data_IF_428042535763
#
_entry.id   IF_428042535763
#
_cell.length_a   1.000
_cell.length_b   1.000
_cell.length_c   1.000
_cell.angle_alpha   90.00
_cell.angle_beta   90.00
_cell.angle_gamma   90.00
#
_symmetry.space_group_name_H-M   'P 1'
#
loop_
_entity.id
_entity.type
_entity.pdbx_description
1 polymer ?
#
# COMPACT_ATOMS: atom_id res chain seq x y z
N UNK A 1 -4.66 27.67 11.64
CA UNK A 1 -6.04 27.45 11.17
C UNK A 1 -6.42 26.35 10.83
N UNK A 2 -7.68 25.31 10.95
CA UNK A 2 -7.97 24.66 10.04
C UNK A 2 -8.30 24.90 9.01
N UNK A 3 -7.82 24.20 8.09
CA UNK A 3 -8.86 24.51 6.54
C UNK A 3 -10.32 24.21 6.69
N UNK A 4 -11.25 24.63 6.07
CA UNK A 4 -12.49 24.30 6.38
C UNK A 4 -12.69 22.99 5.65
N UNK A 5 -13.50 22.01 5.48
CA UNK A 5 -14.00 20.93 5.19
C UNK A 5 -14.01 21.08 3.74
N UNK A 6 -14.94 22.00 2.86
CA UNK A 6 -14.49 21.99 1.57
C UNK A 6 -13.28 22.79 0.95
N UNK A 7 -12.52 23.19 1.83
CA UNK A 7 -11.37 23.31 0.92
C UNK A 7 -10.25 22.37 1.10
N UNK A 8 -10.26 21.42 2.20
CA UNK A 8 -9.65 19.81 1.99
C UNK A 8 -10.28 19.39 1.03
N UNK A 9 -11.44 19.21 0.45
CA UNK A 9 -12.26 18.14 -0.56
C UNK A 9 -11.33 18.84 -1.60
N UNK A 10 -11.45 20.10 -1.73
CA UNK A 10 -10.89 20.80 -3.37
C UNK A 10 -9.21 20.05 -3.51
N UNK A 11 -8.53 20.55 -2.18
CA UNK A 11 -7.37 20.13 -2.07
C UNK A 11 -7.32 18.62 -2.91
N UNK A 12 -7.93 17.90 -2.17
CA UNK A 12 -7.42 16.18 -2.48
C UNK A 12 -8.17 15.98 -3.83
N UNK A 13 -8.96 16.71 -4.61
CA UNK A 13 -9.16 15.84 -6.08
C UNK A 13 -8.55 17.10 -6.80
N UNK A 14 -7.75 18.16 -6.83
CA UNK A 14 -6.42 18.68 -6.99
C UNK A 14 -5.55 17.73 -7.10
N UNK A 15 -5.10 17.03 -6.26
CA UNK A 15 -4.26 16.15 -5.67
C UNK A 15 -4.24 14.97 -6.31
N UNK A 16 -5.66 14.62 -6.26
CA UNK A 16 -5.93 13.41 -7.23
C UNK A 16 -5.52 13.59 -8.89
N UNK A 17 -5.90 14.81 -9.53
CA UNK A 17 -5.91 15.00 -10.70
C UNK A 17 -4.43 14.96 -11.12
N UNK A 18 -3.74 15.44 -10.07
CA UNK A 18 -2.11 15.96 -10.70
C UNK A 18 -1.14 14.53 -10.35
N UNK A 19 -1.63 13.73 -9.39
CA UNK A 19 -1.24 12.04 -9.59
C UNK A 19 -1.76 11.40 -10.74
N UNK A 20 -2.75 11.62 -11.28
CA UNK A 20 -3.12 11.00 -12.53
C UNK A 20 -2.51 11.17 -13.83
N UNK A 21 -1.99 12.65 -13.69
CA UNK A 21 -1.86 13.23 -15.15
C UNK A 21 0.31 12.95 -14.88
N UNK A 22 0.51 12.48 -13.73
CA UNK A 22 2.38 12.31 -13.75
C UNK A 22 2.31 11.33 -13.34
N UNK A 23 2.20 10.24 -13.26
CA UNK A 23 2.18 8.53 -12.98
C UNK A 23 2.15 7.99 -14.24
N UNK A 24 2.90 7.46 -14.69
CA UNK A 24 3.32 6.66 -15.79
C UNK A 24 2.13 6.21 -16.55
N UNK A 25 1.35 5.88 -17.54
CA UNK A 25 0.13 5.37 -18.09
C UNK A 25 0.74 3.70 -18.60
N UNK A 26 1.72 3.35 -18.13
CA UNK A 26 1.84 1.80 -18.16
C UNK A 26 2.99 1.32 -16.67
N UNK A 27 2.24 2.24 -15.72
CA UNK A 27 2.77 1.58 -14.50
C UNK A 27 2.39 0.14 -14.33
N UNK A 28 3.01 -1.13 -13.50
CA UNK A 28 2.72 -1.31 -12.86
C UNK A 28 1.21 -1.84 -12.07
N UNK A 29 0.26 -2.82 -12.49
CA UNK A 29 -1.12 -2.75 -12.37
C UNK A 29 -1.23 -2.93 -10.08
N UNK A 30 0.19 -3.26 -9.74
CA UNK A 30 0.41 -3.24 -8.73
C UNK A 30 0.33 -1.97 -7.74
N UNK A 31 0.93 -0.82 -7.96
CA UNK A 31 1.17 0.48 -8.40
C UNK A 31 0.62 1.29 -9.41
N UNK A 32 -0.29 1.17 -10.10
CA UNK A 32 -0.69 1.98 -10.56
C UNK A 32 -1.96 3.61 -10.27
N UNK A 33 -2.62 4.04 -10.63
CA UNK A 33 -3.78 4.93 -10.48
C UNK A 33 -5.21 4.20 -9.34
N UNK A 34 -5.02 3.25 -9.83
CA UNK A 34 -6.35 2.58 -9.55
C UNK A 34 -5.49 1.92 -8.10
N UNK A 35 -4.81 1.55 -7.56
CA UNK A 35 -3.74 1.17 -6.62
C UNK A 35 -3.94 2.46 -5.76
N UNK A 36 -3.31 3.67 -6.22
CA UNK A 36 -3.80 4.98 -5.33
C UNK A 36 -4.72 5.65 -5.03
N UNK A 37 -6.08 5.32 -5.65
CA UNK A 37 -7.40 5.33 -5.37
C UNK A 37 -7.67 4.54 -4.33
N UNK A 38 -7.57 3.64 -4.42
CA UNK A 38 -8.00 2.24 -3.08
C UNK A 38 -7.02 3.07 -1.94
N UNK A 39 -5.93 2.87 -1.95
CA UNK A 39 -5.30 3.54 -0.66
C UNK A 39 -5.42 4.90 -0.03
N UNK A 40 -5.67 5.87 -0.70
CA UNK A 40 -6.58 6.91 -0.52
C UNK A 40 -7.73 6.91 0.07
N UNK A 41 -8.83 6.18 -0.61
CA UNK A 41 -10.44 5.74 0.23
C UNK A 41 -9.60 4.97 1.77
N UNK A 42 -8.88 4.04 1.34
CA UNK A 42 -9.19 3.46 3.08
C UNK A 42 -8.17 4.51 3.99
N UNK A 43 -7.18 5.55 3.45
CA UNK A 43 -6.80 6.53 4.51
C UNK A 43 -7.76 7.28 4.86
N UNK A 44 -8.89 7.76 4.22
CA UNK A 44 -9.60 7.93 4.51
C UNK A 44 -10.75 8.26 5.76
N UNK A 45 -10.59 6.71 5.08
CA UNK A 45 -11.70 5.68 5.85
C UNK A 45 -10.95 5.94 7.46
N UNK A 46 -9.68 5.46 7.78
CA UNK A 46 -9.19 5.57 8.76
C UNK A 46 -8.88 7.13 9.34
N UNK A 47 -8.92 7.70 8.72
CA UNK A 47 -8.67 8.89 9.38
C UNK A 47 -10.09 9.57 9.83
N UNK A 48 -11.15 9.34 9.38
CA UNK A 48 -12.63 9.43 10.21
C UNK A 48 -13.00 9.14 11.30
N UNK A 49 -11.85 7.78 11.66
CA UNK A 49 -12.17 7.20 12.98
C UNK A 49 -11.10 7.26 13.96
N UNK A 50 -10.07 7.45 13.13
CA UNK A 50 -8.86 7.57 14.24
C UNK A 50 -8.59 9.23 14.54
N UNK A 51 -9.30 10.25 13.96
CA UNK A 51 -9.29 12.11 14.05
C UNK A 51 -7.74 11.90 13.22
N UNK A 52 -7.41 11.92 12.53
CA UNK A 52 -6.20 12.20 11.49
C UNK A 52 -6.72 13.67 10.54
N UNK A 53 -5.64 14.37 10.29
CA UNK A 53 -6.21 15.36 9.37
C UNK A 53 -5.84 14.44 7.78
N UNK A 54 -7.26 14.59 7.22
CA UNK A 54 -7.14 14.13 5.88
C UNK A 54 -6.27 14.65 4.90
N UNK A 55 -6.31 16.20 5.02
CA UNK A 55 -5.40 16.83 4.05
C UNK A 55 -4.10 15.97 4.01
N UNK A 56 -3.09 15.73 5.19
CA UNK A 56 -2.31 15.47 4.86
C UNK A 56 -2.24 13.92 4.84
N UNK A 57 -2.77 13.15 5.53
CA UNK A 57 -3.29 11.45 4.93
C UNK A 57 -3.49 10.85 4.00
N UNK A 58 -4.54 11.83 3.23
CA UNK A 58 -5.07 11.36 2.29
C UNK A 58 -4.33 11.79 1.01
N UNK A 59 -3.96 13.22 1.15
CA UNK A 59 -2.89 13.96 0.26
C UNK A 59 -1.80 13.07 0.00
N UNK A 60 -1.10 12.67 1.12
CA UNK A 60 0.42 11.78 1.19
C UNK A 60 0.17 10.60 0.19
N UNK A 61 -1.43 9.60 1.00
CA UNK A 61 -2.05 8.33 0.00
C UNK A 61 -2.33 9.09 -1.64
N UNK A 62 -2.21 9.72 -1.92
CA UNK A 62 -2.69 10.25 -3.42
C UNK A 62 -1.52 10.65 -4.34
N UNK A 63 0.00 10.50 -3.43
CA UNK A 63 0.97 11.29 -4.05
C UNK A 63 2.21 10.23 -3.99
N UNK A 64 1.89 9.47 -3.23
CA UNK A 64 2.76 7.88 -2.61
C UNK A 64 3.14 7.38 -3.52
N UNK A 65 2.78 6.92 -4.90
CA UNK A 65 3.80 6.37 -6.00
C UNK A 65 3.90 7.18 -6.99
N UNK A 66 4.49 8.27 -6.62
CA UNK A 66 4.48 9.64 -7.78
C UNK A 66 6.47 8.81 -8.56
N UNK A 67 6.39 8.76 -7.84
CA UNK A 67 8.04 7.49 -8.04
C UNK A 67 8.23 6.55 -7.71
N UNK A 68 8.28 5.62 -8.28
CA UNK A 68 8.37 3.80 -8.00
C UNK A 68 9.43 2.80 -8.53
N UNK A 69 10.43 2.91 -8.26
CA UNK A 69 11.27 2.02 -8.74
C UNK A 69 11.02 0.98 -8.68
N UNK A 70 11.76 0.08 -9.44
CA UNK A 70 11.66 -1.44 -9.77
C UNK A 70 12.47 -2.17 -8.59
N UNK A 71 12.14 -3.24 -7.84
CA UNK A 71 12.96 -3.43 -6.89
C UNK A 71 14.40 -4.11 -6.83
N UNK A 72 14.89 -4.20 -8.32
CA UNK A 72 16.32 -4.66 -8.62
C UNK A 72 16.77 -3.51 -9.59
N UNK A 73 16.59 -1.67 -9.26
CA UNK A 73 17.14 -1.21 -9.51
C UNK A 73 18.15 -0.47 -8.80
N UNK A 74 19.04 -0.27 -8.76
CA UNK A 74 20.11 0.32 -7.75
C UNK A 74 19.59 1.30 -6.86
N UNK A 75 19.01 2.61 -7.21
CA UNK A 75 18.24 3.41 -6.17
C UNK A 75 16.78 2.85 -5.79
N UNK A 76 16.27 1.72 -6.15
CA UNK A 76 15.35 0.88 -5.10
C UNK A 76 14.79 1.33 -3.95
N UNK A 77 16.08 1.44 -2.66
CA UNK A 77 15.98 1.63 -1.60
C UNK A 77 16.02 3.59 -0.86
N UNK A 78 16.20 4.15 -2.19
CA UNK A 78 15.36 5.88 -2.06
C UNK A 78 14.25 5.90 -2.87
N UNK A 79 13.16 4.97 -3.27
CA UNK A 79 12.16 5.57 -4.01
C UNK A 79 11.26 6.38 -3.23
N UNK A 80 11.00 6.27 -2.02
CA UNK A 80 10.51 6.95 -0.71
C UNK A 80 10.97 8.55 -0.59
N UNK A 81 12.04 8.38 -0.89
CA UNK A 81 12.82 10.11 -0.90
C UNK A 81 12.72 10.23 -1.98
N UNK A 82 12.95 9.91 -3.29
CA UNK A 82 13.00 10.65 -4.49
C UNK A 82 11.29 10.99 -4.89
N UNK A 83 10.17 10.31 -4.55
CA UNK A 83 9.02 10.31 -4.44
C UNK A 83 8.11 11.32 -3.80
N UNK A 84 8.90 11.61 -2.26
CA UNK A 84 8.95 12.75 -1.17
C UNK A 84 9.51 14.25 -2.09
N UNK A 85 10.55 14.18 -2.55
CA UNK A 85 10.92 15.34 -3.38
C UNK A 85 10.00 15.62 -4.81
N UNK A 86 9.66 14.40 -5.64
CA UNK A 86 8.45 14.84 -6.54
C UNK A 86 7.48 15.25 -6.10
N UNK A 87 6.73 15.30 -5.00
CA UNK A 87 5.54 15.19 -4.27
C UNK A 87 5.91 17.22 -3.75
N UNK A 88 6.73 17.56 -3.28
CA UNK A 88 7.14 18.34 -2.91
C UNK A 88 7.04 19.24 -3.63
N UNK A 89 7.55 19.26 -5.03
CA UNK A 89 7.40 20.09 -5.90
C UNK A 89 5.81 20.35 -6.65
N UNK A 90 5.40 19.22 -6.35
CA UNK A 90 3.96 19.62 -7.60
C UNK A 90 3.32 20.64 -5.80
N UNK A 91 3.41 20.01 -4.71
CA UNK A 91 2.57 20.80 -3.87
C UNK A 91 3.12 22.11 -3.85
N UNK A 92 4.41 22.68 -3.83
CA UNK A 92 4.55 24.03 -4.14
C UNK A 92 3.77 24.88 -5.44
N UNK A 93 3.98 24.10 -6.66
CA UNK A 93 2.97 24.92 -7.75
C UNK A 93 1.67 25.14 -7.34
N UNK A 94 0.55 23.82 -6.35
CA UNK A 94 0.00 24.18 -5.72
C UNK A 94 -0.71 25.11 -4.71
N UNK A 95 0.33 25.88 -4.55
CA UNK A 95 0.60 26.66 -3.10
C UNK A 95 -0.28 26.27 -1.85
N UNK A 96 0.70 24.99 -1.53
CA UNK A 96 -0.12 24.26 -0.25
C UNK A 96 1.14 24.72 0.78
N UNK A 97 0.09 25.02 2.11
CA UNK A 97 0.88 25.90 2.76
C UNK A 97 2.37 24.72 3.38
N UNK A 98 3.25 25.46 3.46
CA UNK A 98 4.56 24.63 3.87
C UNK A 98 4.73 23.65 5.10
N UNK A 99 3.31 23.77 5.78
CA UNK A 99 3.87 23.28 7.00
C UNK A 99 3.49 21.97 6.54
N UNK A 100 1.62 21.64 5.82
CA UNK A 100 1.39 20.89 5.52
C UNK A 100 1.86 20.20 4.41
N UNK A 101 2.95 20.39 3.19
CA UNK A 101 3.56 19.96 2.67
C UNK A 101 4.42 19.48 2.80
N UNK A 102 5.26 19.71 3.98
CA UNK A 102 6.23 18.53 4.51
C UNK A 102 5.48 18.25 5.35
N UNK A 103 4.42 17.82 6.19
CA UNK A 103 4.25 16.93 6.46
C UNK A 103 3.96 15.90 5.40
N UNK A 104 2.75 15.98 4.67
CA UNK A 104 2.80 15.26 3.29
C UNK A 104 4.03 14.36 3.24
N UNK A 105 5.34 14.92 2.54
CA UNK A 105 6.00 14.87 2.22
C UNK A 105 6.89 13.39 2.95
N UNK A 106 6.71 14.00 4.37
CA UNK A 106 7.32 12.81 5.82
C UNK A 106 6.66 11.81 5.37
N UNK A 107 5.57 12.06 5.64
CA UNK A 107 4.54 10.65 5.77
C UNK A 107 4.71 9.53 4.06
N UNK A 108 5.02 10.40 2.92
CA UNK A 108 5.30 9.71 1.66
C UNK A 108 6.86 8.91 1.73
N UNK A 109 8.03 10.01 2.37
CA UNK A 109 9.41 9.44 2.42
C UNK A 109 9.17 8.41 3.38
N UNK A 110 8.44 7.92 4.37
CA UNK A 110 8.36 6.89 5.64
C UNK A 110 7.76 5.72 5.48
N UNK A 111 6.38 5.47 4.19
CA UNK A 111 5.44 4.69 4.33
C UNK A 111 6.31 3.41 3.39
N UNK A 112 6.95 3.00 3.38
CA UNK A 112 7.87 1.65 2.59
C UNK A 112 7.80 0.85 3.47
N UNK A 113 6.94 0.03 3.49
CA UNK A 113 7.13 -1.49 4.44
C UNK A 113 8.86 -2.03 4.12
N UNK A 114 9.33 -1.96 3.56
CA UNK A 114 10.73 -2.84 3.25
C UNK A 114 11.64 -1.45 3.96
N UNK A 115 11.38 -0.21 4.26
CA UNK A 115 12.58 0.75 5.78
C UNK A 115 12.08 0.02 6.90
N UNK A 116 10.87 -0.57 7.34
CA UNK A 116 11.48 -0.91 8.61
C UNK A 116 10.79 0.13 9.32
N UNK A 117 10.71 1.39 9.21
CA UNK A 117 10.70 2.80 9.98
C UNK A 117 9.28 2.68 10.63
N UNK A 118 9.58 3.18 12.19
CA UNK A 118 8.19 3.27 13.13
C UNK A 118 7.38 4.81 12.39
N UNK A 119 6.16 4.97 11.70
CA UNK A 119 5.82 6.50 11.98
C UNK A 119 5.44 7.24 12.79
N UNK A 120 6.26 8.48 12.65
CA UNK A 120 6.12 9.53 14.04
C UNK A 120 4.93 10.16 14.08
N UNK A 121 4.12 10.15 13.21
CA UNK A 121 2.53 11.12 13.14
C UNK A 121 1.61 10.04 12.75
N UNK A 122 0.63 10.83 13.55
CA UNK A 122 -0.90 9.56 12.86
C UNK A 122 -0.92 9.28 11.75
N UNK A 123 -0.88 10.53 10.96
CA UNK A 123 -1.40 10.27 9.09
C UNK A 123 -0.41 9.81 8.74
N UNK A 124 1.01 9.38 9.41
CA UNK A 124 2.06 8.56 8.28
C UNK A 124 1.87 7.12 8.81
N UNK A 125 0.78 6.75 9.69
CA UNK A 125 0.70 5.91 10.43
C UNK A 125 -0.56 5.08 9.51
N UNK A 126 -1.54 6.27 9.18
CA UNK A 126 -3.06 5.78 8.48
C UNK A 126 -2.30 5.52 7.29
N UNK A 127 -1.28 6.77 6.43
CA UNK A 127 -0.80 6.48 5.21
C UNK A 127 -0.18 4.52 5.49
N UNK A 128 0.50 4.03 6.16
CA UNK A 128 1.48 2.92 6.33
C UNK A 128 0.35 1.70 6.32
N UNK A 129 -0.76 1.74 7.07
CA UNK A 129 -1.75 1.15 7.21
C UNK A 129 -2.44 1.03 6.27
N UNK A 130 -3.06 1.88 5.47
CA UNK A 130 -3.59 1.92 4.04
C UNK A 130 -3.02 1.36 3.12
N UNK A 131 -1.82 1.43 2.95
CA UNK A 131 -0.95 0.77 2.11
C UNK A 131 -1.11 -0.69 2.03
N UNK A 132 -0.76 -1.19 3.60
CA UNK A 132 -0.44 -2.54 3.83
C UNK A 132 -1.99 -3.28 3.86
N UNK A 133 -3.24 -2.45 4.30
CA UNK A 133 -4.80 -3.09 3.41
C UNK A 133 -4.92 -3.66 2.10
N UNK A 134 -4.28 -2.63 1.34
CA UNK A 134 -4.63 -2.52 -0.10
C UNK A 134 -4.07 -4.17 -0.72
N UNK A 135 -2.66 -4.46 0.22
CA UNK A 135 -1.93 -5.66 -0.29
C UNK A 135 -2.55 -7.04 0.20
N UNK A 136 -3.43 -6.96 1.09
CA UNK A 136 -4.16 -7.56 2.11
C UNK A 136 -5.64 -8.13 1.07
N UNK A 137 -6.37 -9.28 1.28
CA UNK A 137 -7.88 -9.66 0.87
C UNK A 137 -7.90 -10.36 -1.00
N UNK A 138 -8.88 -10.27 -1.28
CA UNK A 138 -9.28 -10.64 -2.42
C UNK A 138 -8.36 -10.09 -3.40
N UNK A 139 -7.97 -8.45 -3.62
CA UNK A 139 -6.89 -7.94 -4.18
C UNK A 139 -5.75 -8.29 -4.06
N UNK A 140 -4.98 -8.31 -2.43
CA UNK A 140 -4.06 -8.55 -2.36
C UNK A 140 -3.57 -10.64 -3.14
N UNK A 141 -4.58 -11.19 -3.24
CA UNK A 141 -4.70 -12.27 -3.87
C UNK A 141 -4.33 -12.24 -5.44
N UNK A 142 -5.38 -11.42 -5.74
CA UNK A 142 -5.17 -11.10 -7.40
C UNK A 142 -3.91 -10.93 -7.68
N UNK A 143 -3.27 -9.69 -7.07
CA UNK A 143 -1.88 -9.33 -7.30
C UNK A 143 -0.98 -10.00 -7.12
N UNK A 144 -0.91 -10.71 -6.13
CA UNK A 144 0.35 -11.89 -5.25
C UNK A 144 0.52 -12.80 -7.03
N UNK A 145 -0.85 -13.10 -7.62
CA UNK A 145 -0.88 -14.00 -8.55
C UNK A 145 -0.62 -13.50 -10.38
N UNK A 146 -0.64 -12.14 -10.54
CA UNK A 146 -0.29 -11.34 -11.36
C UNK A 146 1.13 -11.20 -11.37
N UNK A 147 1.59 -11.13 -10.14
CA UNK A 147 2.81 -10.72 -9.93
C UNK A 147 4.12 -12.39 -10.60
N UNK A 148 3.34 -13.46 -9.87
CA UNK A 148 3.66 -14.97 -10.43
C UNK A 148 3.73 -14.45 -11.58
N UNK A 149 2.63 -14.43 -12.86
CA UNK A 149 2.60 -14.25 -14.48
C UNK A 149 4.04 -13.65 -14.99
N UNK A 150 4.36 -12.57 -13.93
CA UNK A 150 4.70 -11.67 -14.69
C UNK A 150 6.42 -11.89 -14.35
N UNK A 151 6.95 -12.58 -13.16
CA UNK A 151 8.30 -13.20 -12.88
C UNK A 151 8.11 -14.65 -13.55
N UNK A 152 7.48 -15.49 -14.18
CA UNK A 152 7.34 -16.43 -14.51
C UNK A 152 7.45 -17.71 -13.30
N UNK A 153 6.76 -17.44 -12.19
CA UNK A 153 7.23 -17.89 -10.94
C UNK A 153 6.58 -18.94 -10.54
N UNK A 154 6.42 -20.47 -10.28
CA UNK A 154 5.61 -20.97 -10.36
C UNK A 154 4.51 -21.08 -9.05
N UNK A 155 3.17 -20.94 -9.33
CA UNK A 155 2.53 -20.78 -7.92
C UNK A 155 2.67 -21.08 -6.63
N UNK A 156 2.78 -22.58 -6.74
CA UNK A 156 3.26 -23.19 -5.87
C UNK A 156 4.41 -24.18 -5.29
N UNK A 157 4.38 -24.81 -4.31
CA UNK A 157 5.40 -26.48 -4.80
C UNK A 157 5.30 -27.54 -4.58
N UNK A 158 4.81 -28.72 -5.17
CA UNK A 158 4.38 -29.64 -5.44
C UNK A 158 4.35 -30.04 -4.33
N UNK A 159 5.86 -30.24 -3.38
CA UNK A 159 5.74 -31.18 -2.60
C UNK A 159 5.10 -30.79 -1.12
N UNK A 160 4.83 -29.16 -0.97
CA UNK A 160 4.60 -28.55 0.10
C UNK A 160 4.03 -27.19 -0.48
N UNK A 161 3.05 -27.45 -0.43
CA UNK A 161 2.24 -26.42 -1.53
C UNK A 161 2.15 -25.32 -0.13
N UNK A 162 1.85 -25.77 0.89
CA UNK A 162 1.62 -24.84 2.01
C UNK A 162 2.25 -24.16 3.11
N UNK A 163 3.66 -24.48 3.00
CA UNK A 163 4.77 -24.18 3.76
C UNK A 163 4.81 -25.04 5.43
N UNK A 164 4.24 -26.31 5.14
CA UNK A 164 3.75 -26.90 6.56
C UNK A 164 5.20 -27.25 6.97
N UNK A 165 6.19 -27.83 6.08
CA UNK A 165 7.30 -28.56 6.58
C UNK A 165 8.88 -27.47 6.20
N UNK A 166 8.50 -26.70 5.67
CA UNK A 166 9.72 -26.24 4.72
C UNK A 166 9.35 -24.52 5.30
N UNK A 167 10.39 -23.61 5.30
CA UNK A 167 10.78 -22.44 5.06
C UNK A 167 10.09 -21.85 3.73
N UNK A 168 8.98 -20.78 3.66
CA UNK A 168 8.70 -19.94 2.83
C UNK A 168 9.46 -19.59 2.29
N UNK A 169 9.53 -19.61 0.78
CA UNK A 169 10.27 -19.05 0.19
C UNK A 169 9.60 -18.03 -0.85
N UNK A 170 9.18 -17.24 -0.83
CA UNK A 170 8.33 -16.20 -2.10
C UNK A 170 9.02 -16.26 -3.49
N UNK A 171 10.46 -15.73 -3.58
CA UNK A 171 11.05 -15.97 -4.98
C UNK A 171 10.65 -17.09 -5.76
N UNK A 172 10.41 -18.38 -5.12
CA UNK A 172 10.46 -19.75 -5.79
C UNK A 172 9.33 -20.04 -6.22
N UNK A 173 8.55 -19.71 -4.99
CA UNK A 173 6.68 -20.01 -5.22
C UNK A 173 5.96 -19.22 -4.50
N UNK A 174 4.58 -18.42 -5.68
CA UNK A 174 3.89 -17.58 -5.17
C UNK A 174 3.40 -18.02 -4.08
N UNK A 175 2.46 -18.83 -3.56
CA UNK A 175 1.81 -19.20 -2.39
C UNK A 175 2.94 -18.48 -1.40
N UNK A 176 3.78 -19.21 -1.42
CA UNK A 176 5.15 -18.84 -0.10
C UNK A 176 5.02 -17.64 0.17
N UNK A 177 4.30 -16.00 -0.59
CA UNK A 177 4.26 -15.07 0.11
C UNK A 177 3.34 -14.40 0.77
N UNK A 178 2.17 -16.09 0.83
CA UNK A 178 1.22 -15.55 1.84
C UNK A 178 1.39 -15.75 3.11
N UNK A 179 2.80 -16.61 3.49
CA UNK A 179 3.39 -16.63 4.92
C UNK A 179 4.50 -15.93 5.10
N UNK A 180 5.32 -16.08 4.19
CA UNK A 180 6.70 -14.92 4.20
C UNK A 180 5.88 -13.06 4.74
N UNK A 181 4.66 -12.55 3.97
CA UNK A 181 4.03 -10.92 3.85
C UNK A 181 2.98 -11.11 4.11
N UNK A 182 1.81 -11.66 3.53
CA UNK A 182 0.63 -11.01 3.80
C UNK A 182 0.03 -11.39 5.34
N UNK A 183 -0.02 -12.50 5.92
CA UNK A 183 -0.81 -13.27 6.63
C UNK A 183 0.00 -12.49 7.94
N UNK A 184 1.03 -12.11 7.86
CA UNK A 184 1.64 -11.09 8.78
C UNK A 184 1.53 -9.94 9.11
N UNK A 185 1.39 -8.95 7.55
CA UNK A 185 0.94 -7.49 7.95
C UNK A 185 -0.06 -6.95 8.76
N UNK A 186 -1.05 -7.85 9.02
CA UNK A 186 -2.20 -7.50 10.12
C UNK A 186 -1.37 -7.05 11.70
N UNK A 187 -0.54 -7.67 12.11
CA UNK A 187 0.26 -7.79 12.78
C UNK A 187 1.26 -6.93 13.44
N UNK A 188 1.15 -5.66 12.25
CA UNK A 188 2.18 -4.42 12.06
C UNK A 188 1.00 -3.43 11.76
N UNK A 189 0.08 -3.62 11.73
CA UNK A 189 -1.00 -2.30 11.47
C UNK A 189 -1.01 -1.33 13.35
N UNK A 190 -0.84 0.16 12.84
CA UNK A 190 -0.72 0.75 13.78
C UNK A 190 -2.07 1.04 14.22
N UNK A 191 -3.25 1.39 13.66
CA UNK A 191 -4.70 2.15 14.16
C UNK A 191 -5.63 0.87 14.59
N UNK A 192 -6.59 1.39 15.35
CA UNK A 192 -7.29 0.34 15.91
C UNK A 192 -8.09 0.35 14.42
N UNK A 193 -8.98 1.35 13.92
CA UNK A 193 -9.35 1.02 12.30
C UNK A 193 -9.23 -0.03 11.45
N UNK A 194 -7.79 -0.10 11.17
CA UNK A 194 -7.03 -0.07 10.28
C UNK A 194 -7.21 -1.62 10.55
N UNK A 195 -6.62 -2.02 11.82
CA UNK A 195 -7.13 -3.58 12.56
C UNK A 195 -8.37 -4.13 12.02
N UNK A 196 -9.36 -3.78 12.65
CA UNK A 196 -10.80 -4.45 12.09
C UNK A 196 -10.82 -3.89 10.76
N UNK A 197 -10.99 -3.30 9.69
CA UNK A 197 -10.86 -3.60 8.12
C UNK A 197 -9.72 -4.36 8.12
N UNK A 198 -8.48 -5.37 8.39
CA UNK A 198 -7.81 -6.24 8.17
C UNK A 198 -8.64 -7.27 8.22
N UNK A 199 -9.27 -7.68 9.30
CA UNK A 199 -9.97 -8.60 9.80
C UNK A 199 -10.86 -9.58 8.07
N UNK A 200 -11.66 -9.12 8.17
CA UNK A 200 -12.60 -9.94 6.85
C UNK A 200 -11.29 -10.03 6.29
N UNK A 201 -10.33 -9.48 5.58
CA UNK A 201 -9.36 -9.64 4.15
C UNK A 201 -8.81 -10.43 4.80
N UNK A 202 -8.04 -11.13 6.07
CA UNK A 202 -7.34 -11.96 6.72
C UNK A 202 -8.33 -13.15 6.50
N UNK A 203 -9.40 -13.04 6.78
CA UNK A 203 -10.13 -14.23 6.79
C UNK A 203 -10.19 -14.72 5.71
N UNK A 204 -10.34 -13.81 4.32
CA UNK A 204 -10.93 -14.22 3.07
C UNK A 204 -9.56 -15.09 2.36
N UNK A 205 -8.48 -14.70 3.15
CA UNK A 205 -7.23 -15.11 2.39
C UNK A 205 -7.16 -16.42 3.26
N UNK A 206 -7.10 -16.81 4.67
CA UNK A 206 -7.14 -18.30 4.99
C UNK A 206 -8.35 -19.02 4.34
N UNK A 207 -9.13 -18.49 4.32
CA UNK A 207 -10.35 -19.61 3.46
C UNK A 207 -10.09 -19.95 2.01
N UNK A 208 -9.29 -18.63 1.47
CA UNK A 208 -8.85 -18.78 0.01
C UNK A 208 -7.50 -19.82 -0.10
N UNK A 209 -6.86 -19.92 1.11
CA UNK A 209 -5.79 -20.91 1.39
C UNK A 209 -6.50 -22.16 1.58
N UNK A 210 -7.42 -22.81 2.16
CA UNK A 210 -8.05 -24.06 3.20
C UNK A 210 -8.65 -24.37 1.47
N UNK A 211 -9.52 -23.57 0.50
CA UNK A 211 -9.87 -24.47 -0.40
C UNK A 211 -9.29 -24.45 -1.83
N UNK A 212 -8.05 -23.87 -1.61
CA UNK A 212 -7.06 -23.94 -2.62
C UNK A 212 -6.76 -25.44 -2.18
N UNK A 213 -6.09 -25.70 -0.92
CA UNK A 213 -5.67 -26.88 -0.56
C UNK A 213 -6.34 -28.40 -1.02
N UNK A 214 -7.97 -27.97 -1.45
CA UNK A 214 -8.82 -29.14 -1.33
C UNK A 214 -8.90 -29.11 -3.04
N UNK A 215 -8.63 -28.41 -3.90
CA UNK A 215 -8.95 -28.21 -5.07
C UNK A 215 -7.61 -29.07 -5.61
N UNK A 216 -6.48 -28.80 -4.62
CA UNK A 216 -4.73 -29.71 -5.13
C UNK A 216 -5.69 -30.86 -5.04
N UNK A 217 -6.30 -31.45 -4.19
CA UNK A 217 -6.49 -32.97 -3.59
C UNK A 217 -7.62 -33.33 -4.14
N UNK A 218 -7.95 -32.66 -5.64
CA UNK A 218 -9.10 -33.15 -6.15
C UNK A 218 -10.44 -33.30 -5.49
N UNK A 219 -10.44 -32.56 -4.33
CA UNK A 219 -12.18 -32.59 -3.91
C UNK A 219 -12.36 -31.18 -3.78
#
# INVERSE_FOLDING_TARGET
MYSSAPEVEALLVRLAALAAQTMPADADPAHDMLHVRRVAALASTICAAEGADPAVAVGAALLHELVNLPKDHPESARSGDLCADAAAQLLAREAVEPVRAAAICACIRDHAFSKGIMPASLEARVLQDADRLDAIGALGVARLFATCTAMRTPFYSEVDPLCRTRVPDDRRFGLDHFFRKLLKLPGGLHTAAARTLAEPRVRLMTDYLAHFEQELRGA
#
